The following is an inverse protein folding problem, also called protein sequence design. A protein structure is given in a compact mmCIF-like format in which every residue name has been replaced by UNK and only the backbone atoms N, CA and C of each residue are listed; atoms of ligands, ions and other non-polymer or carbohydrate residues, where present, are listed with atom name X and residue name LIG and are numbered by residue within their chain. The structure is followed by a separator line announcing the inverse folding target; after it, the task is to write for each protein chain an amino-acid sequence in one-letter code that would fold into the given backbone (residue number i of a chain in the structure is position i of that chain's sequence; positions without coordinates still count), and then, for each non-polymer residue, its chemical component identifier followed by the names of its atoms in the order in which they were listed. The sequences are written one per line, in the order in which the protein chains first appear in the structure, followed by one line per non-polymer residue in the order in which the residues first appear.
data_IF_189787167631
#
_entry.id   IF_189787167631
#
_cell.length_a   1.000
_cell.length_b   1.000
_cell.length_c   1.000
_cell.angle_alpha   90.00
_cell.angle_beta   90.00
_cell.angle_gamma   90.00
#
_symmetry.space_group_name_H-M   'P 1'
#
loop_
_entity.id
_entity.type
_entity.pdbx_description
1 polymer ?
#
# COMPACT_ATOMS: atom_id res chain seq x y z
N UNK A 1 -34.07 62.44 7.85
CA UNK A 1 -33.93 61.75 6.46
C UNK A 1 -34.20 61.02 6.23
N UNK A 2 -35.26 59.97 6.69
CA UNK A 2 -36.28 58.94 5.83
C UNK A 2 -35.94 57.79 5.26
N UNK A 3 -36.26 56.59 5.97
CA UNK A 3 -37.95 55.96 6.01
C UNK A 3 -37.83 55.61 4.54
N UNK A 4 -38.46 54.35 4.83
CA UNK A 4 -39.25 53.47 3.84
C UNK A 4 -38.07 52.00 3.48
N UNK A 5 -38.19 50.74 4.56
CA UNK A 5 -39.26 49.85 4.52
C UNK A 5 -40.45 49.56 3.62
N UNK A 6 -40.23 48.21 3.13
CA UNK A 6 -40.66 47.07 2.34
C UNK A 6 -41.00 45.93 3.01
N UNK A 7 -41.92 45.51 3.61
CA UNK A 7 -42.08 43.89 3.92
C UNK A 7 -42.97 43.36 2.74
N UNK A 8 -42.78 41.75 3.28
CA UNK A 8 -44.39 41.01 2.99
C UNK A 8 -44.61 40.72 1.83
N UNK A 9 -44.86 38.91 0.95
CA UNK A 9 -45.30 37.85 2.13
C UNK A 9 -45.57 37.16 0.93
N UNK A 10 -46.11 35.97 1.70
CA UNK A 10 -46.90 34.75 0.96
C UNK A 10 -46.96 33.86 -0.73
N UNK A 11 -47.14 32.95 -0.58
CA UNK A 11 -47.15 31.90 -1.63
C UNK A 11 -46.78 30.41 -1.00
N UNK A 12 -46.98 30.24 -0.28
CA UNK A 12 -47.54 28.75 -0.29
C UNK A 12 -48.28 27.98 -1.20
N UNK A 13 -48.71 27.09 -2.05
CA UNK A 13 -49.84 26.32 -2.36
C UNK A 13 -48.82 24.62 -3.32
N UNK A 14 -49.24 24.15 -2.34
CA UNK A 14 -50.19 22.55 -2.71
C UNK A 14 -49.76 21.70 -3.45
N UNK A 15 -49.53 20.41 -2.74
CA UNK A 15 -50.53 19.10 -3.25
C UNK A 15 -49.51 18.33 -4.14
N UNK A 16 -49.80 16.98 -4.48
CA UNK A 16 -50.53 15.76 -3.83
C UNK A 16 -50.35 14.77 -4.59
N UNK A 17 -50.63 13.56 -4.17
CA UNK A 17 -50.39 12.01 -4.40
C UNK A 17 -50.14 11.85 -5.95
N UNK A 18 -49.70 10.38 -6.06
CA UNK A 18 -49.81 9.62 -6.97
C UNK A 18 -49.09 8.06 -6.96
N UNK A 19 -49.33 7.46 -6.19
CA UNK A 19 -49.34 5.87 -5.35
C UNK A 19 -50.01 5.15 -7.03
N UNK A 20 -49.21 4.00 -7.82
CA UNK A 20 -49.69 2.62 -8.29
C UNK A 20 -48.16 1.67 -7.92
N UNK A 21 -48.63 0.73 -7.39
CA UNK A 21 -48.13 -0.30 -7.04
C UNK A 21 -48.41 -1.12 -8.26
N UNK A 22 -47.51 -2.33 -8.50
CA UNK A 22 -47.62 -3.54 -8.92
C UNK A 22 -46.45 -4.53 -9.36
N UNK A 23 -46.63 -5.10 -8.53
CA UNK A 23 -46.64 -7.15 -8.55
C UNK A 23 -46.16 -7.01 -10.19
N UNK A 24 -44.98 -8.22 -9.74
CA UNK A 24 -44.67 -9.29 -9.10
C UNK A 24 -44.73 -10.25 -10.18
N UNK A 25 -43.20 -11.14 -10.38
CA UNK A 25 -43.16 -12.37 -10.87
C UNK A 25 -41.63 -12.60 -11.04
N UNK A 26 -41.39 -13.11 -9.84
CA UNK A 26 -41.19 -14.57 -9.69
C UNK A 26 -40.49 -15.66 -11.15
N UNK A 27 -39.39 -16.04 -10.94
CA UNK A 27 -38.61 -17.02 -11.72
C UNK A 27 -37.41 -17.96 -10.79
N UNK A 28 -38.16 -19.05 -10.33
CA UNK A 28 -36.69 -19.97 -9.82
C UNK A 28 -36.09 -20.35 -10.75
N UNK A 29 -34.75 -20.17 -11.15
CA UNK A 29 -34.27 -21.43 -11.71
C UNK A 29 -32.80 -21.65 -11.31
N UNK A 30 -32.61 -22.74 -10.11
CA UNK A 30 -32.16 -23.92 -10.19
C UNK A 30 -30.78 -24.07 -10.71
N UNK A 31 -30.03 -25.73 -9.72
CA UNK A 31 -28.75 -25.35 -9.76
C UNK A 31 -28.13 -26.25 -10.82
N UNK A 32 -26.54 -25.32 -10.51
CA UNK A 32 -25.59 -26.10 -11.47
C UNK A 32 -24.15 -25.90 -10.47
N UNK A 33 -24.43 -26.38 -9.34
CA UNK A 33 -23.31 -28.08 -9.93
C UNK A 33 -22.05 -27.50 -10.45
N UNK A 34 -20.82 -27.16 -10.70
CA UNK A 34 -19.35 -27.35 -11.30
C UNK A 34 -18.33 -27.67 -10.19
N UNK A 35 -18.16 -28.87 -9.20
CA UNK A 35 -16.69 -29.48 -9.31
C UNK A 35 -15.92 -29.29 -10.47
N UNK A 36 -14.53 -28.46 -9.95
CA UNK A 36 -13.69 -28.97 -10.64
C UNK A 36 -12.42 -28.99 -9.82
N UNK A 37 -12.02 -29.87 -9.54
CA UNK A 37 -11.03 -30.52 -8.98
C UNK A 37 -9.50 -30.51 -10.05
N UNK A 38 -8.65 -29.78 -9.41
CA UNK A 38 -7.30 -30.71 -10.15
C UNK A 38 -6.79 -28.79 -11.02
N UNK A 39 -5.06 -29.19 -10.72
CA UNK A 39 -4.17 -28.45 -10.32
C UNK A 39 -2.67 -27.99 -9.56
N UNK A 40 -2.55 -28.52 -8.26
CA UNK A 40 -1.75 -28.94 -7.42
C UNK A 40 -0.65 -29.34 -8.35
N UNK A 41 0.78 -28.15 -8.73
CA UNK A 41 1.66 -28.78 -9.61
C UNK A 41 2.65 -29.07 -8.36
N UNK A 42 2.87 -30.04 -7.08
CA UNK A 42 4.27 -30.12 -6.58
C UNK A 42 5.22 -30.74 -7.05
N UNK A 43 5.92 -30.55 -7.55
CA UNK A 43 7.51 -31.00 -7.74
C UNK A 43 8.62 -30.72 -6.48
N UNK A 44 8.33 -31.67 -5.39
CA UNK A 44 9.43 -32.42 -4.97
C UNK A 44 9.15 -33.47 -4.07
N UNK A 45 9.73 -34.56 -4.93
CA UNK A 45 9.81 -36.24 -4.12
C UNK A 45 10.20 -35.94 -2.71
N UNK A 46 9.14 -36.40 -1.27
CA UNK A 46 9.30 -38.14 -0.85
C UNK A 46 10.56 -38.78 -0.67
N UNK A 47 10.98 -38.66 0.54
CA UNK A 47 11.38 -39.76 0.97
C UNK A 47 10.94 -39.78 2.65
N UNK A 48 10.71 -41.35 2.40
CA UNK A 48 9.86 -41.89 3.43
C UNK A 48 11.39 -42.52 4.83
N UNK A 49 10.76 -42.57 6.13
CA UNK A 49 11.30 -43.51 6.96
C UNK A 49 9.68 -44.00 7.92
N UNK A 50 9.26 -44.56 7.62
CA UNK A 50 8.41 -45.20 9.15
C UNK A 50 9.17 -45.74 10.02
N UNK A 51 8.44 -45.96 11.04
CA UNK A 51 8.95 -46.48 12.47
C UNK A 51 7.74 -45.88 13.47
N UNK A 52 6.95 -47.01 14.12
CA UNK A 52 6.54 -46.56 15.37
C UNK A 52 7.05 -47.36 16.87
N UNK A 53 7.11 -46.47 17.72
CA UNK A 53 6.30 -47.14 18.92
C UNK A 53 5.58 -46.45 20.12
N UNK A 54 4.74 -46.82 20.59
CA UNK A 54 4.17 -45.97 21.28
C UNK A 54 4.35 -45.75 23.18
N UNK A 55 4.51 -44.64 23.68
CA UNK A 55 4.88 -45.00 25.47
C UNK A 55 4.46 -43.40 25.52
N UNK A 56 3.53 -43.82 26.83
CA UNK A 56 2.89 -42.53 27.23
C UNK A 56 3.72 -42.06 28.44
N UNK A 57 4.26 -40.72 28.89
CA UNK A 57 4.32 -39.71 30.13
C UNK A 57 4.45 -38.78 30.32
N UNK A 58 3.50 -38.59 31.06
CA UNK A 58 3.67 -37.04 31.77
C UNK A 58 3.62 -36.16 31.36
N UNK A 59 2.54 -35.44 30.95
CA UNK A 59 2.00 -33.71 31.34
C UNK A 59 3.13 -32.73 32.08
N UNK A 60 3.84 -31.47 31.28
CA UNK A 60 4.50 -31.00 32.29
C UNK A 60 4.16 -29.64 31.63
N UNK A 61 3.27 -28.72 32.31
CA UNK A 61 2.62 -27.67 31.76
C UNK A 61 3.88 -26.84 31.80
N UNK A 62 4.93 -26.74 31.14
CA UNK A 62 5.67 -25.52 30.80
C UNK A 62 4.87 -24.58 30.03
N UNK A 63 4.36 -23.88 30.54
CA UNK A 63 3.62 -22.57 29.57
C UNK A 63 5.19 -21.40 29.61
N UNK A 64 5.79 -22.01 28.57
CA UNK A 64 6.47 -21.11 28.00
C UNK A 64 5.09 -20.33 26.50
N UNK A 65 4.88 -19.12 27.35
CA UNK A 65 3.45 -18.38 26.21
C UNK A 65 4.72 -18.32 24.76
N UNK A 66 4.26 -19.01 23.46
CA UNK A 66 5.02 -18.81 22.34
C UNK A 66 4.36 -17.55 22.26
N UNK A 67 5.51 -17.16 21.67
CA UNK A 67 5.22 -15.83 21.15
C UNK A 67 4.71 -16.55 19.49
N UNK A 68 3.64 -15.78 19.20
CA UNK A 68 3.66 -16.60 17.77
C UNK A 68 4.11 -15.87 17.25
N UNK A 69 5.04 -16.41 16.47
CA UNK A 69 6.06 -16.03 15.32
C UNK A 69 5.73 -16.72 14.59
N UNK A 70 5.28 -15.71 13.65
CA UNK A 70 4.00 -15.66 12.15
C UNK A 70 4.55 -14.77 11.42
N UNK A 71 4.71 -15.14 9.80
CA UNK A 71 5.25 -14.52 9.16
C UNK A 71 4.62 -12.85 8.90
N UNK A 72 5.57 -12.25 8.51
CA UNK A 72 5.17 -10.68 8.11
C UNK A 72 4.46 -10.64 6.62
N UNK A 73 3.17 -10.33 6.64
CA UNK A 73 2.13 -10.03 5.81
C UNK A 73 2.01 -8.91 5.23
N UNK A 74 2.22 -8.73 3.98
CA UNK A 74 1.91 -7.63 2.68
C UNK A 74 0.92 -8.14 2.02
N UNK A 75 -0.23 -7.47 1.76
CA UNK A 75 -0.93 -7.75 1.04
C UNK A 75 -1.21 -6.61 -0.65
N UNK A 76 -0.79 -7.01 -1.63
CA UNK A 76 -1.05 -5.67 -2.30
C UNK A 76 -2.35 -6.26 -3.29
N UNK A 77 -2.89 -4.44 -3.99
CA UNK A 77 -3.95 -4.69 -4.35
C UNK A 77 -4.01 -4.02 -5.64
N UNK A 78 -4.49 -4.25 -7.00
CA UNK A 78 -5.18 -3.28 -7.86
C UNK A 78 -6.16 -2.59 -7.72
N UNK A 79 -5.99 -1.25 -8.11
CA UNK A 79 -7.21 -0.51 -8.18
C UNK A 79 -8.23 -0.81 -9.65
N UNK A 80 -9.02 -0.17 -9.94
CA UNK A 80 -9.78 -0.17 -10.97
C UNK A 80 -8.98 0.69 -11.94
N UNK A 81 -8.86 0.15 -13.12
CA UNK A 81 -8.00 0.37 -14.05
C UNK A 81 -9.00 1.43 -14.90
N UNK A 82 -9.26 2.64 -15.71
CA UNK A 82 -9.95 3.52 -16.53
C UNK A 82 -9.71 3.12 -18.02
N UNK A 83 -10.94 2.89 -19.02
CA UNK A 83 -10.58 2.34 -20.54
C UNK A 83 -9.63 3.08 -20.92
N UNK A 84 -8.91 4.03 -20.64
CA UNK A 84 -7.68 5.02 -21.29
C UNK A 84 -6.66 4.19 -20.70
N UNK A 85 -6.51 3.68 -19.70
CA UNK A 85 -5.52 3.33 -18.72
C UNK A 85 -4.98 1.57 -19.41
N UNK A 86 -6.54 0.68 -19.61
CA UNK A 86 -6.86 -0.55 -20.54
C UNK A 86 -5.84 -0.21 -22.29
N UNK A 87 -6.56 0.80 -22.81
CA UNK A 87 -5.93 1.10 -24.33
C UNK A 87 -4.70 1.09 -24.35
N UNK A 88 -4.06 1.70 -22.93
CA UNK A 88 -2.21 2.27 -23.49
C UNK A 88 -2.11 0.44 -22.82
N UNK A 89 -2.13 -0.04 -21.93
CA UNK A 89 -1.34 -1.31 -21.20
C UNK A 89 -2.17 -2.58 -22.22
N UNK A 90 -2.85 -2.78 -23.36
CA UNK A 90 -3.62 -3.65 -23.30
C UNK A 90 -4.70 -4.38 -23.00
N UNK A 91 -5.91 -5.22 -23.64
CA UNK A 91 -6.84 -5.78 -23.02
C UNK A 91 -6.36 -7.14 -22.78
N UNK A 92 -4.98 -7.45 -22.76
CA UNK A 92 -4.61 -8.96 -22.54
C UNK A 92 -4.63 -9.31 -21.15
N UNK A 93 -4.48 -8.21 -20.24
CA UNK A 93 -4.87 -8.38 -18.68
C UNK A 93 -6.00 -8.60 -18.42
N UNK A 94 -6.97 -8.54 -19.18
CA UNK A 94 -8.42 -8.14 -18.34
C UNK A 94 -9.20 -9.57 -18.35
N UNK A 95 -8.36 -10.82 -18.56
CA UNK A 95 -8.83 -12.17 -18.59
C UNK A 95 -8.31 -13.13 -17.26
N UNK A 96 -7.27 -12.67 -16.83
CA UNK A 96 -6.33 -12.99 -15.40
C UNK A 96 -4.97 -12.73 -15.01
N UNK A 97 -4.86 -10.96 -15.47
CA UNK A 97 -3.42 -10.89 -15.40
C UNK A 97 -3.61 -9.57 -14.95
N UNK A 98 -2.84 -8.79 -13.67
CA UNK A 98 -2.86 -7.54 -13.69
C UNK A 98 -1.95 -7.07 -14.54
N UNK A 99 -2.51 -5.27 -15.22
CA UNK A 99 -1.99 -4.40 -15.84
C UNK A 99 -0.38 -4.41 -15.63
N UNK A 100 0.77 -4.32 -16.56
CA UNK A 100 1.92 -4.00 -16.44
C UNK A 100 2.39 -3.22 -15.08
N UNK A 101 1.83 -1.85 -14.47
CA UNK A 101 2.18 -1.13 -13.70
C UNK A 101 1.92 -1.88 -12.86
N UNK A 102 1.12 -2.66 -12.16
CA UNK A 102 1.04 -3.36 -11.23
C UNK A 102 1.57 -4.62 -10.70
N UNK A 103 1.79 -5.12 -12.21
CA UNK A 103 2.63 -6.45 -11.72
C UNK A 103 4.22 -5.56 -11.66
N UNK A 104 5.08 -5.13 -12.01
CA UNK A 104 6.17 -4.09 -11.81
C UNK A 104 6.45 -3.64 -10.50
N UNK A 105 5.00 -3.06 -10.12
CA UNK A 105 5.09 -2.66 -8.95
C UNK A 105 5.01 -3.94 -7.39
N UNK A 106 4.18 -4.99 -7.66
CA UNK A 106 4.34 -5.91 -6.65
C UNK A 106 5.14 -6.71 -7.02
N UNK A 107 6.62 -7.03 -8.05
CA UNK A 107 7.93 -7.35 -8.09
C UNK A 107 8.67 -6.73 -7.36
N UNK A 108 8.56 -5.30 -7.88
CA UNK A 108 9.44 -4.28 -7.17
C UNK A 108 9.66 -4.38 -5.59
N UNK A 109 8.30 -4.74 -5.27
CA UNK A 109 8.17 -4.76 -3.76
C UNK A 109 8.57 -6.34 -3.26
N UNK A 110 7.86 -7.10 -3.76
CA UNK A 110 8.78 -8.58 -3.73
C UNK A 110 10.28 -8.47 -3.79
N UNK A 111 10.96 -7.79 -4.57
CA UNK A 111 12.90 -7.71 -4.33
C UNK A 111 13.00 -6.46 -3.00
N UNK A 112 12.47 -5.73 -2.80
CA UNK A 112 12.49 -4.86 -1.96
C UNK A 112 12.63 -5.50 -0.55
N UNK A 113 11.44 -6.61 -0.46
CA UNK A 113 11.45 -7.11 0.59
C UNK A 113 12.52 -8.70 0.97
N UNK A 114 12.97 -8.99 -0.08
CA UNK A 114 13.85 -9.64 -0.26
C UNK A 114 15.34 -9.23 0.15
N UNK A 115 15.42 -7.64 -0.34
CA UNK A 115 16.71 -6.92 0.49
C UNK A 115 16.74 -6.77 1.34
N UNK A 116 15.50 -6.81 2.01
CA UNK A 116 15.33 -6.95 3.84
C UNK A 116 15.74 -8.29 4.34
N UNK A 117 15.37 -9.07 3.59
CA UNK A 117 15.33 -10.45 4.45
C UNK A 117 17.08 -10.93 4.29
N UNK A 118 17.47 -10.43 2.75
CA UNK A 118 19.13 -10.31 2.42
C UNK A 118 19.78 -9.96 3.67
N UNK A 119 19.82 -8.76 4.12
CA UNK A 119 19.90 -7.82 4.76
C UNK A 119 19.90 -8.15 6.24
N UNK A 120 19.20 -8.47 6.86
CA UNK A 120 19.26 -8.83 8.15
C UNK A 120 19.70 -10.48 8.27
N UNK A 121 19.90 -11.26 7.74
CA UNK A 121 20.37 -12.45 7.45
C UNK A 121 21.95 -12.04 7.54
N UNK A 122 22.13 -11.40 6.92
CA UNK A 122 23.98 -11.11 7.02
C UNK A 122 24.21 -10.43 8.35
N UNK A 123 23.37 -9.74 8.83
CA UNK A 123 23.39 -8.98 10.50
C UNK A 123 23.08 -9.97 11.20
N UNK A 124 22.97 -11.45 11.10
CA UNK A 124 22.79 -12.74 11.77
C UNK A 124 21.16 -12.22 12.49
N UNK A 125 20.24 -11.33 12.36
CA UNK A 125 18.92 -11.41 12.47
C UNK A 125 17.80 -11.69 11.70
N UNK A 126 17.00 -11.69 12.31
CA UNK A 126 15.90 -12.72 11.51
C UNK A 126 15.36 -13.36 11.04
N UNK A 127 16.50 -14.44 11.66
CA UNK A 127 16.63 -15.74 10.67
C UNK A 127 15.62 -17.23 10.21
N UNK A 128 14.72 -17.00 10.85
CA UNK A 128 13.76 -17.22 11.06
C UNK A 128 12.03 -16.64 10.51
N UNK A 129 11.91 -15.55 9.97
CA UNK A 129 10.95 -14.73 9.78
C UNK A 129 10.96 -14.79 8.11
N UNK A 130 9.80 -15.32 8.01
CA UNK A 130 9.48 -15.15 6.50
C UNK A 130 8.50 -14.28 6.42
N UNK A 131 8.85 -13.49 5.24
CA UNK A 131 8.20 -12.33 4.73
C UNK A 131 7.01 -12.69 3.44
N UNK A 132 6.21 -12.18 3.98
CA UNK A 132 4.97 -12.82 2.56
C UNK A 132 4.14 -11.68 1.68
N UNK A 133 4.89 -11.24 0.83
CA UNK A 133 3.90 -10.19 -0.03
C UNK A 133 3.05 -11.29 -1.45
N UNK A 134 1.56 -10.82 -0.29
CA UNK A 134 0.72 -11.63 -1.72
C UNK A 134 0.24 -10.89 -2.64
N UNK A 135 -0.51 -11.29 -3.14
CA UNK A 135 -1.44 -11.17 -4.45
C UNK A 135 -2.80 -10.85 -3.86
N UNK A 136 -3.66 -9.53 -4.10
CA UNK A 136 -4.59 -9.19 -3.77
C UNK A 136 -5.79 -9.40 -4.94
N UNK A 137 -6.97 -9.28 -4.66
CA UNK A 137 -7.80 -9.62 -5.71
C UNK A 137 -8.19 -8.05 -6.50
N UNK A 138 -8.95 -7.65 -7.29
CA UNK A 138 -9.00 -6.35 -7.87
C UNK A 138 -9.85 -5.54 -7.05
N UNK A 139 -9.55 -4.41 -6.58
CA UNK A 139 -10.16 -3.65 -5.55
C UNK A 139 -11.15 -2.25 -6.53
N UNK A 140 -11.97 -2.76 -6.89
CA UNK A 140 -12.89 -1.52 -6.74
C UNK A 140 -14.01 -0.73 -5.80
N UNK A 141 -13.41 0.58 -5.78
CA UNK A 141 -14.12 1.25 -5.21
C UNK A 141 -15.44 2.26 -5.11
N UNK A 142 -16.16 2.07 -6.37
CA UNK A 142 -17.33 2.59 -6.77
C UNK A 142 -18.30 1.40 -5.81
N UNK A 143 -18.36 0.47 -5.19
CA UNK A 143 -18.69 -0.55 -4.33
C UNK A 143 -18.94 0.20 -3.16
N UNK A 144 -18.24 1.24 -2.48
CA UNK A 144 -18.26 1.47 -1.30
C UNK A 144 -19.31 2.20 -0.70
N UNK A 145 -19.90 1.82 0.39
CA UNK A 145 -21.45 2.76 0.44
C UNK A 145 -21.03 3.69 1.00
N UNK A 146 -20.03 4.46 0.75
CA UNK A 146 -20.13 5.69 1.61
C UNK A 146 -19.36 7.07 0.46
N UNK A 147 -19.60 6.81 -0.75
CA UNK A 147 -18.86 7.14 -1.61
C UNK A 147 -19.49 8.66 -2.24
N UNK A 148 -19.79 9.89 -1.08
CA UNK A 148 -20.70 11.10 -1.79
C UNK A 148 -20.09 11.16 -3.29
N UNK A 149 -20.68 11.80 -4.18
CA UNK A 149 -20.96 12.18 -5.17
C UNK A 149 -19.50 13.31 -5.61
N UNK A 150 -19.04 14.24 -4.45
CA UNK A 150 -18.08 15.11 -4.16
C UNK A 150 -16.82 13.76 -4.50
N UNK A 151 -16.77 12.72 -3.30
CA UNK A 151 -15.52 12.29 -3.17
C UNK A 151 -15.47 10.92 -4.56
N UNK A 152 -16.53 11.10 -5.28
CA UNK A 152 -16.37 10.55 -6.72
C UNK A 152 -15.69 11.22 -7.67
N UNK A 153 -15.96 12.46 -7.51
CA UNK A 153 -14.93 13.39 -8.43
C UNK A 153 -13.80 13.73 -8.07
N UNK A 154 -13.40 14.22 -6.45
CA UNK A 154 -12.00 14.84 -5.89
C UNK A 154 -12.18 13.98 -4.57
N UNK A 155 -11.71 12.80 -4.92
CA UNK A 155 -11.46 11.74 -4.04
C UNK A 155 -10.37 12.51 -2.82
N UNK A 156 -10.36 12.76 -1.67
CA UNK A 156 -9.03 12.50 -0.94
C UNK A 156 -8.42 11.65 -0.21
N UNK A 157 -7.09 11.68 0.61
CA UNK A 157 -6.78 10.13 0.47
C UNK A 157 -7.00 9.54 1.86
N UNK A 158 -7.48 10.53 2.67
CA UNK A 158 -8.46 9.63 3.91
C UNK A 158 -9.90 9.28 3.35
N UNK A 159 -10.38 9.53 2.58
CA UNK A 159 -11.65 9.00 1.69
C UNK A 159 -11.36 8.05 0.84
N UNK A 160 -10.54 7.37 0.40
CA UNK A 160 -9.76 6.63 -0.37
C UNK A 160 -9.27 5.08 0.14
N UNK A 161 -8.70 5.52 1.62
CA UNK A 161 -8.35 4.50 2.45
C UNK A 161 -9.95 4.36 3.34
N UNK A 162 -10.61 5.04 3.87
CA UNK A 162 -11.98 4.58 4.20
C UNK A 162 -12.78 3.52 3.54
N UNK A 163 -12.81 3.87 2.28
CA UNK A 163 -13.58 2.84 1.67
C UNK A 163 -12.77 1.64 0.83
N UNK A 164 -11.57 1.67 1.03
CA UNK A 164 -10.68 0.52 1.19
C UNK A 164 -10.60 -0.31 2.38
N UNK A 165 -10.38 0.44 2.94
CA UNK A 165 -10.80 -0.48 4.93
C UNK A 165 -12.54 -1.08 4.51
N UNK A 166 -13.61 -0.56 4.32
CA UNK A 166 -14.63 -0.53 3.98
C UNK A 166 -14.84 -1.86 2.95
N UNK A 167 -13.92 -2.21 1.74
CA UNK A 167 -13.84 -3.82 0.87
C UNK A 167 -12.88 -4.65 1.44
N UNK A 168 -11.73 -4.25 2.12
CA UNK A 168 -11.28 -5.00 3.09
C UNK A 168 -11.88 -5.71 4.64
N UNK A 169 -12.98 -5.21 4.81
CA UNK A 169 -14.11 -5.67 6.34
C UNK A 169 -14.89 -6.75 5.35
N UNK A 170 -15.66 -6.00 4.52
CA UNK A 170 -16.43 -6.62 3.86
C UNK A 170 -16.10 -8.07 2.99
N UNK A 171 -14.79 -7.80 2.39
CA UNK A 171 -13.72 -9.18 2.09
C UNK A 171 -13.43 -10.37 3.73
N UNK A 172 -13.60 -10.22 4.62
CA UNK A 172 -12.99 -10.70 5.61
C UNK A 172 -11.60 -10.68 5.72
N UNK A 173 -11.07 -9.42 5.01
CA UNK A 173 -9.63 -9.55 4.89
C UNK A 173 -9.03 -8.91 6.06
N UNK A 174 -8.96 -8.40 7.04
CA UNK A 174 -8.41 -7.68 8.07
C UNK A 174 -8.41 -9.14 8.82
N UNK A 175 -7.20 -8.50 9.62
CA UNK A 175 -6.83 -10.12 10.33
C UNK A 175 -6.13 -9.36 11.55
N UNK A 176 -5.75 -8.12 11.90
CA UNK A 176 -5.07 -7.71 12.84
C UNK A 176 -3.28 -7.94 12.48
N UNK A 177 -2.79 -8.74 11.09
CA UNK A 177 -1.45 -8.68 11.35
C UNK A 177 -1.06 -8.76 10.24
N UNK A 178 -1.66 -7.92 8.80
CA UNK A 178 -1.24 -7.66 7.76
C UNK A 178 -1.30 -6.30 7.37
N UNK A 179 -0.34 -5.75 6.63
CA UNK A 179 -0.12 -4.49 6.14
C UNK A 179 -1.12 -5.23 4.59
N UNK A 180 -1.97 -3.81 3.78
CA UNK A 180 -2.73 -3.67 2.85
C UNK A 180 -2.04 -2.19 1.99
N UNK A 181 -1.84 -2.58 0.90
CA UNK A 181 -1.71 -1.87 -0.20
C UNK A 181 -2.31 -1.76 -1.34
N UNK A 182 -3.32 0.02 -1.69
CA UNK A 182 -3.69 -0.23 -2.81
C UNK A 182 -2.91 0.03 -3.94
N UNK A 183 -2.79 -0.26 -5.09
CA UNK A 183 -2.50 0.64 -6.10
C UNK A 183 -2.91 1.26 -6.71
N UNK A 184 -3.32 2.45 -6.12
CA UNK A 184 -4.80 3.00 -7.15
C UNK A 184 -3.93 3.70 -8.25
N UNK A 185 -5.25 4.27 -9.24
CA UNK A 185 -5.30 4.64 -10.47
C UNK A 185 -6.06 5.81 -10.21
N UNK A 186 -5.30 7.46 -9.91
CA UNK A 186 -6.14 8.10 -9.79
C UNK A 186 -5.29 9.62 -10.46
N UNK A 187 -4.85 9.77 -11.97
CA UNK A 187 -2.80 9.82 -12.59
C UNK A 187 -3.44 11.96 -12.10
N UNK A 188 -4.87 12.29 -12.05
CA UNK A 188 -4.91 14.03 -11.89
C UNK A 188 -5.46 13.81 -10.76
N UNK A 189 -5.38 13.60 -9.60
CA UNK A 189 -5.41 13.20 -8.19
C UNK A 189 -4.69 13.60 -7.58
N UNK A 190 -4.55 15.14 -7.55
CA UNK A 190 -3.30 15.88 -6.52
C UNK A 190 -3.58 15.86 -4.77
N UNK A 191 -5.20 15.61 -4.69
CA UNK A 191 -5.01 15.48 -3.15
C UNK A 191 -4.56 14.64 -2.31
N UNK A 192 -4.14 13.35 -3.00
CA UNK A 192 -3.57 12.12 -2.76
C UNK A 192 -2.56 11.93 -3.48
N UNK A 193 -1.78 12.71 -4.17
CA UNK A 193 -0.30 12.77 -4.87
C UNK A 193 -0.12 11.37 -5.29
N UNK A 194 1.54 10.91 -4.52
CA UNK A 194 1.63 9.88 -5.10
C UNK A 194 1.44 8.72 -4.06
N UNK A 195 0.66 8.82 -3.10
CA UNK A 195 0.32 8.01 -1.90
C UNK A 195 0.13 8.14 -0.54
N UNK A 196 -0.20 7.70 0.33
CA UNK A 196 -0.04 8.11 1.87
C UNK A 196 -0.45 6.60 2.51
N UNK A 197 -0.67 6.99 3.82
CA UNK A 197 -1.21 5.80 4.91
C UNK A 197 -2.46 6.59 5.80
N UNK A 198 -2.92 5.95 6.04
CA UNK A 198 -4.01 6.15 7.20
C UNK A 198 -3.16 6.85 8.60
N UNK A 199 -3.73 7.95 8.78
CA UNK A 199 -3.32 9.00 9.79
C UNK A 199 -4.77 8.26 10.80
N UNK A 200 -4.15 8.55 12.51
CA UNK A 200 -2.52 8.21 12.74
C UNK A 200 -1.72 7.01 11.59
N UNK A 201 -0.44 7.19 11.50
CA UNK A 201 0.09 5.94 10.80
C UNK A 201 -0.06 4.81 11.58
N UNK A 202 -0.55 3.88 11.30
CA UNK A 202 -1.30 2.56 11.15
C UNK A 202 0.05 1.49 11.28
N UNK A 203 0.50 1.22 12.10
CA UNK A 203 1.33 -0.14 12.30
C UNK A 203 0.78 -1.44 12.35
N UNK A 204 1.57 -2.12 11.54
CA UNK A 204 1.00 -3.69 11.93
C UNK A 204 1.12 -3.91 13.40
N UNK A 205 0.02 -4.21 13.99
CA UNK A 205 -0.29 -4.63 15.19
C UNK A 205 -0.03 -3.73 16.30
N UNK A 206 -0.18 -2.04 16.02
CA UNK A 206 -0.33 -1.09 16.56
C UNK A 206 -1.72 -1.00 17.77
N UNK A 207 -2.59 -2.13 17.28
CA UNK A 207 -4.17 -1.70 18.35
C UNK A 207 -4.71 -3.09 18.15
N UNK A 208 -5.37 -3.85 18.98
CA UNK A 208 -6.09 -5.06 18.86
C UNK A 208 -7.00 -5.12 17.59
N UNK A 209 -7.02 -5.44 16.54
CA UNK A 209 -8.53 -5.84 15.97
C UNK A 209 -7.80 -4.73 14.02
N UNK A 210 -6.86 -4.62 14.03
CA UNK A 210 -6.52 -2.99 12.91
C UNK A 210 -5.64 -3.53 11.77
N UNK A 211 -5.71 -3.79 10.81
CA UNK A 211 -4.55 -4.01 9.70
C UNK A 211 -4.14 -3.08 9.46
N UNK A 212 -2.87 -2.40 8.84
CA UNK A 212 -2.27 -1.51 8.48
C UNK A 212 -2.74 -1.30 6.89
N UNK A 213 -2.69 -0.11 6.75
CA UNK A 213 -3.70 0.39 5.26
C UNK A 213 -2.28 1.54 4.13
N UNK A 214 -2.27 1.60 3.34
CA UNK A 214 -1.46 2.44 2.67
C UNK A 214 -1.86 1.92 0.81
N UNK A 215 -1.90 3.69 0.72
CA UNK A 215 -2.14 3.62 -1.06
C UNK A 215 -0.84 4.24 -1.90
N UNK A 216 -0.89 3.12 -3.02
CA UNK A 216 0.37 4.05 -4.07
C UNK A 216 -0.12 4.23 -4.86
N UNK A 217 -0.72 5.92 -5.57
CA UNK A 217 -0.83 6.40 -6.43
C UNK A 217 -0.20 6.00 -7.67
N UNK A 218 -0.20 4.66 -8.34
CA UNK A 218 0.47 4.50 -9.75
C UNK A 218 -0.66 5.29 -11.12
N UNK A 219 -1.12 6.03 -11.35
CA UNK A 219 -2.07 6.73 -12.37
C UNK A 219 -1.29 7.95 -12.42
N UNK A 220 -0.57 8.60 -10.98
CA UNK A 220 -0.13 10.16 -11.14
C UNK A 220 1.47 9.52 -11.75
N UNK A 221 2.05 8.41 -11.17
CA UNK A 221 3.65 7.91 -11.69
C UNK A 221 3.61 7.85 -13.42
N UNK A 222 2.21 6.84 -13.20
CA UNK A 222 2.50 6.47 -14.88
C UNK A 222 2.28 7.48 -15.99
N UNK A 223 1.62 8.20 -15.44
CA UNK A 223 1.10 9.95 -16.32
C UNK A 223 2.19 10.75 -16.74
N UNK A 224 2.48 11.46 -15.72
CA UNK A 224 3.36 12.27 -15.48
C UNK A 224 5.04 12.01 -15.27
N UNK A 225 5.48 11.01 -14.84
CA UNK A 225 6.89 10.46 -14.57
C UNK A 225 7.23 9.30 -15.33
N UNK A 226 7.61 8.39 -14.19
CA UNK A 226 8.38 7.11 -15.05
C UNK A 226 7.98 5.49 -14.65
N UNK A 227 7.70 4.91 -15.40
CA UNK A 227 7.59 3.15 -14.39
C UNK A 227 8.92 3.17 -13.39
N UNK A 228 9.94 3.65 -13.52
CA UNK A 228 11.15 3.53 -12.51
C UNK A 228 10.36 4.13 -11.21
N UNK A 229 9.76 5.79 -10.77
CA UNK A 229 9.27 6.57 -10.19
C UNK A 229 7.91 5.40 -9.70
N UNK A 230 6.88 4.83 -10.54
CA UNK A 230 6.28 3.94 -10.35
C UNK A 230 6.71 2.97 -9.48
N UNK A 231 7.68 2.25 -9.92
CA UNK A 231 8.13 1.11 -8.70
C UNK A 231 8.77 1.71 -7.60
N UNK A 232 9.11 2.57 -7.16
CA UNK A 232 9.99 3.23 -6.64
C UNK A 232 8.63 4.21 -5.46
N UNK A 233 7.60 4.36 -5.80
CA UNK A 233 6.85 4.63 -4.95
C UNK A 233 5.97 3.61 -4.38
N UNK A 234 5.49 2.39 -5.14
CA UNK A 234 5.16 1.07 -4.84
C UNK A 234 6.13 0.57 -3.65
N UNK A 235 7.05 0.88 -3.48
CA UNK A 235 8.15 0.22 -2.24
C UNK A 235 7.85 1.30 -1.13
N UNK A 236 8.27 2.52 -1.61
CA UNK A 236 7.68 3.65 -0.72
C UNK A 236 6.56 3.25 0.65
N UNK A 237 5.71 3.16 -0.22
CA UNK A 237 4.06 3.28 0.37
C UNK A 237 4.32 2.30 1.10
N UNK A 238 4.50 0.61 0.70
CA UNK A 238 4.69 -0.27 1.18
C UNK A 238 5.51 -0.33 2.55
N UNK A 239 6.77 0.35 2.66
CA UNK A 239 7.52 0.34 4.04
C UNK A 239 6.69 1.68 4.96
N UNK A 240 6.44 2.47 4.34
CA UNK A 240 5.62 3.26 5.43
C UNK A 240 4.55 2.65 6.63
N UNK A 241 4.55 1.17 6.41
CA UNK A 241 3.43 0.44 7.39
C UNK A 241 4.33 -0.41 8.38
N UNK A 242 6.16 -0.28 7.69
CA UNK A 242 7.04 -1.24 8.33
C UNK A 242 7.93 -0.03 9.00
N UNK A 243 7.73 1.22 9.37
CA UNK A 243 8.42 2.22 9.95
C UNK A 243 7.85 3.13 10.88
N UNK A 244 8.14 3.54 12.30
CA UNK A 244 8.08 3.89 13.31
C UNK A 244 8.74 5.26 13.23
N UNK A 245 8.57 6.46 13.84
CA UNK A 245 9.30 7.71 14.01
C UNK A 245 10.57 7.36 15.04
N UNK A 246 10.24 6.77 16.11
CA UNK A 246 11.26 5.86 17.13
C UNK A 246 12.24 4.83 16.62
N UNK A 247 11.79 4.21 16.17
CA UNK A 247 12.80 3.42 14.84
C UNK A 247 13.46 4.27 13.66
N UNK A 248 13.19 5.25 13.19
CA UNK A 248 13.46 6.14 12.21
C UNK A 248 14.73 7.11 12.92
N UNK A 249 14.04 7.87 14.12
CA UNK A 249 15.28 7.88 14.99
C UNK A 249 16.37 7.28 15.53
N UNK A 250 15.95 6.15 16.40
CA UNK A 250 17.32 5.13 16.48
C UNK A 250 18.39 4.93 15.50
N UNK A 251 17.79 5.19 13.93
CA UNK A 251 18.84 4.70 12.93
C UNK A 251 19.42 5.89 12.33
N UNK A 252 18.94 7.17 12.31
CA UNK A 252 19.86 8.12 11.47
C UNK A 252 19.56 9.47 12.60
N UNK A 253 19.04 9.51 13.31
CA UNK A 253 18.87 10.97 14.71
C UNK A 253 17.91 11.95 13.60
N UNK A 254 16.78 11.18 13.09
CA UNK A 254 15.72 12.06 11.97
C UNK A 254 14.18 11.09 12.72
N UNK A 255 13.42 11.81 12.68
CA UNK A 255 12.09 11.47 12.75
C UNK A 255 11.38 11.36 11.07
N UNK A 256 11.59 11.64 10.81
CA UNK A 256 10.85 12.06 8.57
C UNK A 256 11.58 10.52 8.39
N UNK A 257 10.43 9.63 8.31
CA UNK A 257 11.14 8.90 7.32
C UNK A 257 12.06 8.47 5.71
N UNK A 258 11.20 9.50 5.27
CA UNK A 258 11.90 9.70 4.37
C UNK A 258 13.19 10.32 4.16
N UNK A 259 13.43 10.89 4.93
CA UNK A 259 15.59 10.78 5.92
C UNK A 259 15.80 9.53 5.15
N UNK A 260 15.77 8.21 5.79
CA UNK A 260 15.91 6.85 5.33
C UNK A 260 16.16 6.89 3.82
N UNK A 261 16.04 7.84 2.46
CA UNK A 261 16.17 7.61 1.42
C UNK A 261 17.63 8.02 1.17
N UNK A 262 18.53 8.12 0.03
CA UNK A 262 19.13 8.30 -0.58
C UNK A 262 19.42 9.29 -1.81
N UNK A 263 19.45 10.48 -2.57
CA UNK A 263 20.22 10.89 -3.63
C UNK A 263 21.14 11.36 -3.39
N UNK A 264 22.23 10.05 -4.69
CA UNK A 264 23.80 10.41 -4.88
C UNK A 264 24.00 10.61 -6.25
N UNK A 265 25.33 11.18 -6.26
CA UNK A 265 25.44 11.13 -7.39
C UNK A 265 26.65 9.72 -8.26
N UNK A 266 26.14 9.59 -9.56
CA UNK A 266 26.20 8.36 -10.30
C UNK A 266 27.05 8.38 -11.06
N UNK A 267 26.94 9.84 -11.83
CA UNK A 267 28.13 10.58 -12.75
C UNK A 267 28.01 12.01 -12.37
N UNK A 268 28.39 12.69 -13.63
CA UNK A 268 28.48 14.24 -13.11
C UNK A 268 27.41 14.78 -13.38
N UNK A 269 26.61 14.73 -14.42
CA UNK A 269 24.95 15.38 -14.09
C UNK A 269 23.79 14.67 -13.84
N UNK A 270 24.10 13.41 -13.32
CA UNK A 270 22.83 12.29 -13.17
C UNK A 270 22.99 11.76 -11.33
N UNK A 271 21.93 12.52 -10.91
CA UNK A 271 21.75 12.08 -9.31
C UNK A 271 20.62 10.25 -9.38
N UNK A 272 21.16 9.37 -8.64
CA UNK A 272 20.48 8.33 -8.62
C UNK A 272 19.48 8.66 -7.37
N UNK A 273 18.31 8.19 -7.37
CA UNK A 273 17.48 7.95 -5.67
C UNK A 273 16.93 7.24 -5.65
N UNK A 274 16.77 6.87 -4.44
CA UNK A 274 16.35 5.14 -3.67
C UNK A 274 14.69 5.61 -3.71
N UNK A 275 14.05 4.70 -3.30
CA UNK A 275 12.61 4.44 -2.82
C UNK A 275 11.68 5.40 -2.25
N UNK A 276 12.57 5.90 -0.75
CA UNK A 276 12.10 6.74 0.03
C UNK A 276 12.26 7.76 0.25
N UNK A 277 13.62 8.45 -0.62
CA UNK A 277 13.89 9.76 -1.14
C UNK A 277 12.98 10.11 -2.20
N UNK A 278 12.18 9.29 -3.10
CA UNK A 278 11.69 8.75 -4.99
C UNK A 278 10.86 10.89 -4.81
N UNK A 279 9.76 11.11 -4.09
CA UNK A 279 9.13 11.79 -4.17
C UNK A 279 9.56 13.49 -3.71
N UNK A 280 10.43 13.68 -2.66
CA UNK A 280 11.51 14.24 -1.76
C UNK A 280 12.59 14.75 -2.45
N UNK A 281 13.30 14.00 -3.23
CA UNK A 281 14.52 14.41 -3.83
C UNK A 281 14.59 15.43 -5.08
N UNK A 282 15.17 16.59 -4.98
CA UNK A 282 15.12 17.41 -5.85
C UNK A 282 14.62 18.78 -5.50
N UNK A 283 14.93 20.08 -6.25
CA UNK A 283 13.95 21.47 -6.14
C UNK A 283 12.50 21.36 -6.49
N UNK A 284 12.18 22.21 -5.59
CA UNK A 284 10.29 22.20 -5.50
C UNK A 284 10.20 22.89 -6.48
N UNK A 285 10.30 22.43 -8.14
CA UNK A 285 10.05 23.26 -9.37
C UNK A 285 9.61 22.00 -10.26
N UNK A 286 9.29 22.91 -11.16
CA UNK A 286 8.76 21.97 -12.52
C UNK A 286 10.69 21.22 -13.00
N UNK A 287 10.67 19.96 -13.36
CA UNK A 287 11.73 19.18 -13.93
C UNK A 287 12.54 19.08 -12.44
N UNK A 288 12.15 18.94 -10.85
CA UNK A 288 13.27 18.92 -10.40
C UNK A 288 12.98 17.44 -9.74
N UNK A 289 13.20 16.56 -10.88
CA UNK A 289 13.34 15.01 -10.26
C UNK A 289 11.70 14.26 -11.23
N UNK A 290 10.59 14.39 -9.63
CA UNK A 290 9.24 14.25 -9.60
C UNK A 290 8.03 15.47 -9.82
N UNK A 291 7.16 15.03 -10.39
CA UNK A 291 6.00 15.81 -10.89
C UNK A 291 4.93 16.27 -9.44
N UNK A 292 5.43 15.50 -8.36
CA UNK A 292 4.43 16.27 -7.41
C UNK A 292 5.90 15.90 -6.24
N UNK A 293 6.11 17.05 -5.24
CA UNK A 293 7.12 17.17 -4.35
C UNK A 293 6.10 16.51 -3.10
N UNK A 294 6.65 15.81 -2.50
CA UNK A 294 5.90 15.27 -1.19
C UNK A 294 6.02 16.51 -0.20
N UNK A 295 4.83 16.48 1.07
CA UNK A 295 5.06 17.57 1.14
C UNK A 295 5.21 17.82 2.60
N UNK A 296 5.44 16.02 3.42
CA UNK A 296 5.54 16.00 4.50
C UNK A 296 6.74 15.80 5.49
N UNK A 297 7.86 16.05 4.84
CA UNK A 297 9.39 16.78 5.48
C UNK A 297 9.77 17.83 4.93
N UNK A 298 10.38 18.80 5.80
CA UNK A 298 10.85 19.84 5.76
C UNK A 298 11.99 20.62 5.68
N UNK A 299 13.13 19.61 6.05
CA UNK A 299 14.09 19.60 5.23
C UNK A 299 14.70 18.41 4.13
N UNK A 300 14.91 18.83 3.19
CA UNK A 300 14.85 18.01 1.93
C UNK A 300 16.60 17.37 1.58
N UNK A 301 17.36 17.83 2.56
CA UNK A 301 18.88 17.84 2.50
C UNK A 301 19.63 16.83 3.95
N UNK A 302 18.47 16.43 4.01
CA UNK A 302 18.32 15.73 5.71
C UNK A 302 18.14 13.68 5.00
N UNK A 303 18.55 14.04 4.25
CA UNK A 303 18.68 12.31 3.59
C UNK A 303 20.00 11.57 4.24
N UNK A 304 20.04 10.19 4.34
CA UNK A 304 20.55 9.45 4.72
C UNK A 304 22.37 9.40 4.30
N UNK A 305 22.12 9.50 2.96
CA UNK A 305 23.06 10.28 1.88
C UNK A 305 22.44 11.38 1.00
N UNK A 306 22.90 12.62 1.00
CA UNK A 306 22.78 13.39 -0.33
C UNK A 306 23.70 14.00 -0.61
N UNK A 307 24.07 13.48 -1.62
CA UNK A 307 25.54 14.60 -2.90
C UNK A 307 25.29 16.09 -3.25
N UNK A 308 24.08 16.44 -2.94
CA UNK A 308 23.68 18.16 -3.46
C UNK A 308 23.05 17.91 -4.96
N UNK A 309 22.15 18.84 -5.25
CA UNK A 309 21.67 19.18 -6.58
C UNK A 309 22.29 19.91 -7.82
N UNK A 310 23.86 20.58 -7.11
CA UNK A 310 24.33 21.59 -8.30
C UNK A 310 24.79 20.89 -9.30
N UNK A 311 25.16 21.16 -10.66
CA UNK A 311 25.13 20.99 -12.00
C UNK A 311 24.17 19.30 -12.34
N UNK A 312 23.27 18.85 -11.69
CA UNK A 312 21.98 17.63 -11.81
C UNK A 312 21.11 18.03 -12.96
N UNK A 313 21.30 17.79 -14.57
CA UNK A 313 20.80 17.69 -15.31
C UNK A 313 19.67 16.26 -15.60
N UNK A 314 20.02 15.07 -14.79
CA UNK A 314 19.40 14.06 -15.03
C UNK A 314 19.28 13.14 -13.83
N UNK A 315 18.03 12.62 -13.63
CA UNK A 315 17.69 11.84 -12.71
C UNK A 315 16.98 10.33 -12.66
N UNK A 316 17.97 9.03 -12.35
CA UNK A 316 17.69 8.16 -12.42
C UNK A 316 17.43 7.54 -10.74
N UNK A 317 16.02 6.32 -11.24
CA UNK A 317 15.06 6.38 -10.11
C UNK A 317 15.69 4.57 -9.88
N UNK A 318 16.00 4.01 -8.71
CA UNK A 318 16.45 2.80 -8.60
C UNK A 318 15.95 2.46 -7.45
N UNK A 319 15.52 0.69 -7.51
CA UNK A 319 14.58 0.11 -6.78
C UNK A 319 15.67 -0.55 -5.21
N UNK A 320 17.00 -0.02 -5.57
CA UNK A 320 17.83 -0.32 -4.25
C UNK A 320 17.34 -0.03 -3.10
N UNK A 321 17.11 -0.87 -1.99
CA UNK A 321 16.44 0.16 -0.57
C UNK A 321 18.22 0.61 -0.14
N UNK A 322 18.16 1.90 0.47
CA UNK A 322 19.15 2.13 1.31
C UNK A 322 19.55 1.47 2.43
N UNK A 323 21.01 1.08 3.11
CA UNK A 323 21.08 0.63 3.84
C UNK A 323 20.58 1.13 4.80
N UNK A 324 20.07 2.25 5.12
CA UNK A 324 19.14 3.12 6.35
C UNK A 324 17.67 2.44 6.75
N UNK A 325 17.40 2.36 4.97
CA UNK A 325 16.03 2.27 5.14
C UNK A 325 15.83 0.23 5.60
N UNK A 326 16.93 -0.71 4.88
CA UNK A 326 16.86 -2.01 5.44
C UNK A 326 17.25 -1.88 6.78
N UNK A 327 17.92 -1.58 7.71
CA UNK A 327 18.17 -1.07 8.90
C UNK A 327 16.97 -1.06 9.65
N UNK A 328 16.13 0.14 9.46
CA UNK A 328 15.02 0.37 9.75
C UNK A 328 14.06 -0.58 9.92
N UNK A 329 13.39 -1.02 8.37
CA UNK A 329 12.33 -2.04 8.39
C UNK A 329 13.07 -3.06 8.94
N UNK A 330 14.22 -3.81 8.93
CA UNK A 330 14.57 -4.66 10.33
C UNK A 330 14.64 -4.72 11.29
N UNK A 331 14.68 -3.25 11.61
CA UNK A 331 14.24 -3.64 13.34
C UNK A 331 13.49 -3.07 13.59
N UNK A 332 12.59 -2.18 12.93
CA UNK A 332 10.62 -2.44 13.24
C UNK A 332 10.22 -3.92 13.24
N UNK A 333 11.04 -4.96 12.31
CA UNK A 333 10.51 -5.91 12.85
C UNK A 333 10.70 -7.10 13.55
N UNK A 334 11.65 -6.89 14.26
CA UNK A 334 12.45 -7.72 15.58
C UNK A 334 11.64 -6.58 16.74
N UNK A 335 11.68 -5.50 16.82
CA UNK A 335 10.94 -4.77 17.92
C UNK A 335 9.56 -4.80 18.15
N UNK A 336 8.45 -4.83 17.18
CA UNK A 336 7.32 -4.45 17.07
C UNK A 336 6.32 -6.20 16.81
N UNK A 337 6.93 -6.87 15.59
CA UNK A 337 6.56 -8.32 15.26
C UNK A 337 6.80 -9.17 15.79
N UNK A 338 8.12 -9.47 16.67
CA UNK A 338 8.69 -10.57 17.20
C UNK A 338 8.48 -10.15 19.08
N UNK A 339 9.47 -9.31 19.23
CA UNK A 339 9.58 -9.13 20.45
C UNK A 339 8.39 -8.63 21.50
N UNK A 340 7.17 -8.64 21.00
CA UNK A 340 6.30 -8.10 21.73
C UNK A 340 5.06 -9.28 22.14
N UNK A 341 5.34 -10.52 21.54
CA UNK A 341 4.96 -12.18 21.62
C UNK A 341 4.78 -12.30 23.51
#
# INVERSE_FOLDING_TARGET
MTEADGSRDSGDDGSAVGTTAGTADDATSDATDNAFVDGITTRREVLAALGGAAVFSSTTETTTTSVTEGPVHLRVYPGALPTTGWARYGWQGVSSGWPPPYEDALEAIRDAFDQVTAYAADQGRLQDVEVIVERGGQVDLSLASGSSPRDAVAPTQQGVLDAFSEVLEQRGAVTGRCSHLLCWWGPVHYAIGYGGTRQPNRHVDAVEDEDAQVIANLGATETWDSRDVTKNIAIHEAFHTFLTGDVVETVIDSRCEHDLGTAVRVDEDTLEVSPMATAYAGPDEVGGGTRFHGTACYDHDSFYRHDGYDGVENWRYTTSVSEATLEAVTTYVERYLLEEG
#
